data_IF_184545615821
#
_entry.id   IF_184545615821
#
_cell.length_a   1.000
_cell.length_b   1.000
_cell.length_c   1.000
_cell.angle_alpha   90.00
_cell.angle_beta   90.00
_cell.angle_gamma   90.00
#
_symmetry.space_group_name_H-M   'P 1'
#
loop_
_entity.id
_entity.type
_entity.pdbx_description
1 polymer ?
#
# COMPACT_ATOMS: atom_id res chain seq x y z
N UNK A 1 -21.67 -8.79 10.77
CA UNK A 1 -20.73 -9.55 10.25
C UNK A 1 -19.18 -9.20 11.43
N UNK A 2 -19.09 -9.91 11.95
CA UNK A 2 -18.19 -9.86 13.96
C UNK A 2 -16.47 -10.12 12.32
N UNK A 3 -15.35 -8.63 12.63
CA UNK A 3 -14.54 -9.00 12.00
C UNK A 3 -13.77 -9.44 12.87
N UNK A 4 -13.05 -10.85 12.60
CA UNK A 4 -12.50 -11.59 14.11
C UNK A 4 -11.37 -11.12 14.32
N UNK A 5 -11.03 -10.88 15.78
CA UNK A 5 -10.03 -10.39 16.11
C UNK A 5 -8.82 -10.86 15.67
N UNK A 6 -8.37 -11.58 14.84
CA UNK A 6 -7.05 -12.00 14.23
C UNK A 6 -7.03 -10.79 13.92
N UNK A 7 -7.88 -10.04 12.82
CA UNK A 7 -7.57 -9.34 11.70
C UNK A 7 -7.21 -8.16 12.53
N UNK A 8 -7.25 -7.64 13.57
CA UNK A 8 -6.50 -6.35 14.40
C UNK A 8 -5.12 -6.60 14.49
N UNK A 9 -4.85 -8.11 15.31
CA UNK A 9 -3.54 -8.30 16.16
C UNK A 9 -2.70 -8.03 14.97
N UNK A 10 -3.38 -8.04 13.67
CA UNK A 10 -1.83 -7.93 12.83
C UNK A 10 -1.22 -7.10 12.12
N UNK A 11 -2.15 -5.73 12.26
CA UNK A 11 -1.93 -4.24 11.86
C UNK A 11 -1.18 -3.71 12.84
N UNK A 12 -0.84 -4.31 14.30
CA UNK A 12 -0.11 -3.51 15.63
C UNK A 12 1.11 -4.31 15.77
N UNK A 13 2.07 -5.18 15.21
CA UNK A 13 3.03 -5.68 15.06
C UNK A 13 4.14 -5.26 15.01
N UNK A 14 4.30 -4.23 14.90
CA UNK A 14 5.52 -3.21 14.54
C UNK A 14 5.37 -1.84 14.42
N UNK A 15 5.78 -1.08 16.20
CA UNK A 15 6.24 -0.23 16.55
C UNK A 15 5.18 1.16 17.23
N UNK A 16 5.51 1.25 18.34
CA UNK A 16 5.01 2.45 19.13
C UNK A 16 4.48 4.01 18.61
N UNK A 17 3.39 4.02 18.33
CA UNK A 17 2.59 5.36 17.92
C UNK A 17 1.49 5.53 18.09
N UNK A 18 0.77 6.41 18.27
CA UNK A 18 -0.65 7.25 18.84
C UNK A 18 -1.74 6.97 17.33
N UNK A 19 -2.98 7.23 17.70
CA UNK A 19 -3.93 7.32 17.86
C UNK A 19 -5.17 5.92 18.41
N UNK A 20 -6.00 6.06 19.46
CA UNK A 20 -7.37 5.17 19.17
C UNK A 20 -8.59 6.12 19.56
N UNK A 21 -9.49 6.02 18.81
CA UNK A 21 -10.62 6.54 19.04
C UNK A 21 -11.77 5.88 19.96
N UNK A 22 -12.12 6.40 21.19
CA UNK A 22 -12.97 5.83 22.07
C UNK A 22 -14.85 5.98 21.53
N UNK A 23 -15.64 5.30 22.27
CA UNK A 23 -16.80 4.78 21.72
C UNK A 23 -17.96 5.67 22.23
N UNK A 24 -17.60 6.50 22.86
CA UNK A 24 -18.91 7.72 23.57
C UNK A 24 -18.59 9.18 22.46
N UNK A 25 -19.74 9.25 21.33
CA UNK A 25 -19.66 10.06 20.58
C UNK A 25 -19.77 11.42 20.98
N UNK A 26 -19.40 12.24 22.38
CA UNK A 26 -19.45 13.64 22.47
C UNK A 26 -17.87 13.88 22.17
N UNK A 27 -17.11 13.00 22.72
CA UNK A 27 -15.49 13.96 22.29
C UNK A 27 -14.67 12.89 21.42
N UNK A 28 -14.22 13.04 20.21
CA UNK A 28 -12.63 12.98 19.79
C UNK A 28 -11.75 13.07 20.42
N UNK A 29 -11.46 12.53 21.96
CA UNK A 29 -9.84 12.61 22.58
C UNK A 29 -9.21 12.06 22.14
N UNK A 30 -8.02 12.44 21.10
CA UNK A 30 -7.44 11.24 20.75
C UNK A 30 -6.11 10.47 21.50
N UNK A 31 -5.93 9.19 21.80
CA UNK A 31 -5.35 9.08 22.99
C UNK A 31 -3.98 8.26 22.68
N UNK A 32 -2.70 8.54 23.34
CA UNK A 32 -1.70 7.58 22.71
C UNK A 32 -1.41 6.55 23.33
N UNK A 33 -0.75 5.81 21.83
CA UNK A 33 -0.96 4.11 22.60
C UNK A 33 0.79 3.88 23.00
N UNK A 34 0.82 2.98 24.36
CA UNK A 34 2.38 2.66 24.22
C UNK A 34 2.71 0.71 23.81
N UNK A 35 1.45 0.03 23.80
CA UNK A 35 1.91 -1.50 23.48
C UNK A 35 0.34 -1.76 23.16
N UNK A 36 0.12 -2.87 22.60
CA UNK A 36 -1.09 -3.87 22.04
C UNK A 36 -0.93 -4.85 22.71
N UNK A 37 -1.90 -5.57 23.11
CA UNK A 37 -1.75 -7.12 23.51
C UNK A 37 -3.05 -7.64 23.04
N UNK A 38 -3.42 -8.87 23.20
CA UNK A 38 -3.91 -9.91 22.56
C UNK A 38 -5.48 -9.61 22.84
N UNK A 39 -6.05 -8.75 23.86
CA UNK A 39 -7.48 -8.32 23.90
C UNK A 39 -7.65 -6.64 24.24
N UNK A 40 -6.36 -5.67 24.25
CA UNK A 40 -6.43 -4.21 24.79
C UNK A 40 -5.41 -3.13 24.13
N UNK A 41 -5.82 -1.90 23.95
CA UNK A 41 -4.84 -1.42 23.44
C UNK A 41 -4.12 -0.96 24.75
N UNK A 42 -3.13 -0.40 25.44
CA UNK A 42 -2.61 0.47 26.43
C UNK A 42 -1.76 1.73 26.10
N UNK A 43 -2.54 2.74 27.12
CA UNK A 43 -2.09 4.02 26.28
C UNK A 43 -1.21 4.32 27.40
N UNK A 44 -0.31 5.66 26.60
CA UNK A 44 0.22 6.31 28.10
C UNK A 44 -0.03 6.56 28.84
N UNK A 45 -1.36 7.38 29.26
CA UNK A 45 -2.11 7.54 30.40
C UNK A 45 -2.22 6.06 31.30
N UNK A 46 -1.63 4.57 30.83
CA UNK A 46 -1.90 3.56 31.40
C UNK A 46 -3.55 2.90 31.49
N UNK A 47 -4.49 3.24 30.35
CA UNK A 47 -5.49 2.66 30.30
C UNK A 47 -5.41 1.43 29.53
N UNK A 48 -5.92 0.85 29.84
CA UNK A 48 -6.64 -0.52 29.12
C UNK A 48 -7.70 -0.51 28.13
N UNK A 49 -7.70 -0.12 26.50
CA UNK A 49 -8.87 0.07 25.63
C UNK A 49 -9.03 -1.22 25.32
N UNK A 50 -10.46 -2.08 25.79
CA UNK A 50 -10.71 -3.19 25.01
C UNK A 50 -10.44 -3.29 23.25
N UNK A 51 -10.14 -4.62 22.65
CA UNK A 51 -10.54 -4.57 21.74
C UNK A 51 -11.49 -3.82 20.46
N UNK A 52 -12.84 -4.71 21.35
CA UNK A 52 -14.07 -4.64 20.30
C UNK A 52 -14.43 -2.84 20.83
N UNK A 53 -13.77 -1.93 21.62
CA UNK A 53 -14.19 -0.80 22.01
C UNK A 53 -13.32 0.33 21.04
N UNK A 54 -12.70 -0.22 20.02
CA UNK A 54 -11.60 0.93 19.24
C UNK A 54 -12.28 0.65 18.28
N UNK A 55 -12.77 1.78 17.65
CA UNK A 55 -13.08 1.81 16.54
C UNK A 55 -12.20 2.07 15.39
N UNK A 56 -11.41 2.83 15.70
CA UNK A 56 -10.10 3.52 14.59
C UNK A 56 -8.74 3.28 15.41
N UNK A 57 -8.15 2.87 15.01
CA UNK A 57 -6.47 3.36 15.45
C UNK A 57 -5.68 4.27 13.73
N UNK A 58 -5.53 5.18 14.37
CA UNK A 58 -4.63 6.16 13.20
C UNK A 58 -3.49 6.67 13.45
N UNK A 59 -2.37 6.01 13.15
CA UNK A 59 -0.88 6.58 13.19
C UNK A 59 -0.45 7.43 12.85
N UNK A 60 -0.47 8.60 13.14
CA UNK A 60 -0.11 10.62 13.39
C UNK A 60 1.28 10.55 12.47
N UNK A 61 2.15 10.06 13.25
CA UNK A 61 3.81 10.22 12.33
C UNK A 61 4.78 9.15 12.12
N UNK A 62 5.13 8.21 11.29
CA UNK A 62 6.34 7.49 11.43
C UNK A 62 7.32 7.96 10.69
N UNK A 63 8.55 8.27 11.14
CA UNK A 63 9.56 7.34 10.13
C UNK A 63 9.66 6.18 10.44
N UNK A 64 8.79 6.10 9.02
CA UNK A 64 8.46 4.57 8.84
C UNK A 64 10.53 3.99 8.06
N UNK A 65 11.12 3.04 9.20
CA UNK A 65 12.40 3.14 8.86
C UNK A 65 11.73 2.36 6.92
N UNK A 66 12.30 2.74 5.91
CA UNK A 66 12.68 2.11 4.93
C UNK A 66 12.78 0.71 4.14
N UNK A 67 11.35 -0.05 4.39
CA UNK A 67 11.54 -1.40 4.43
C UNK A 67 12.39 -1.74 2.98
N UNK A 68 13.02 -2.43 3.42
CA UNK A 68 14.21 -2.83 1.90
C UNK A 68 13.58 -2.95 0.94
N UNK A 69 12.39 -4.15 0.64
CA UNK A 69 11.48 -4.44 -0.06
C UNK A 69 10.58 -3.20 -1.22
N UNK A 70 10.62 -3.35 -2.28
CA UNK A 70 10.01 -2.74 -2.75
C UNK A 70 8.98 -3.41 -4.10
N UNK A 71 7.62 -3.47 -4.58
CA UNK A 71 7.06 -3.61 -5.42
C UNK A 71 6.78 -2.91 -6.29
N UNK A 72 6.83 -3.05 -7.24
CA UNK A 72 6.94 -2.27 -8.56
C UNK A 72 5.26 -3.11 -9.06
N UNK A 73 4.46 -2.40 -9.31
CA UNK A 73 2.95 -2.18 -9.86
C UNK A 73 3.22 -1.71 -11.83
N UNK A 74 2.32 -2.79 -12.27
CA UNK A 74 2.13 -2.44 -13.97
C UNK A 74 1.80 -0.86 -14.30
N UNK A 75 1.26 -0.29 -13.66
CA UNK A 75 1.03 1.21 -13.85
C UNK A 75 2.01 2.29 -13.38
N UNK A 76 3.18 1.78 -13.13
CA UNK A 76 4.27 2.01 -12.43
C UNK A 76 4.08 3.05 -11.03
N UNK A 77 3.14 2.64 -10.12
CA UNK A 77 2.96 2.44 -8.75
C UNK A 77 4.39 1.73 -7.98
N UNK A 78 5.20 2.18 -7.41
CA UNK A 78 6.31 1.70 -6.13
C UNK A 78 5.55 1.62 -4.96
N UNK A 79 5.79 0.44 -4.07
CA UNK A 79 5.04 0.54 -2.90
C UNK A 79 6.19 -0.81 -1.66
N UNK A 80 6.61 0.48 -1.35
CA UNK A 80 7.90 -0.39 0.25
C UNK A 80 7.13 -1.00 1.38
N UNK A 81 8.10 -1.94 1.55
CA UNK A 81 7.15 -3.08 2.16
C UNK A 81 8.18 -4.14 2.41
N UNK A 82 7.20 -5.30 2.34
CA UNK A 82 8.11 -6.97 2.66
C UNK A 82 7.01 -7.87 1.68
N UNK A 83 8.01 -8.50 0.97
CA UNK A 83 7.39 -9.64 0.48
C UNK A 83 7.25 -10.64 0.47
N UNK A 84 5.96 -11.13 0.99
CA UNK A 84 5.95 -12.58 1.77
C UNK A 84 5.84 -13.76 1.46
N UNK A 85 4.89 -13.68 0.06
CA UNK A 85 5.36 -14.91 -0.89
C UNK A 85 4.89 -14.17 -2.30
N UNK A 86 5.47 -15.10 -2.87
CA UNK A 86 4.71 -14.66 -4.45
C UNK A 86 5.21 -16.05 -4.73
N UNK A 87 3.49 -16.88 -5.27
CA UNK A 87 3.53 -18.68 -5.57
C UNK A 87 2.42 -18.72 -6.88
N UNK A 88 2.81 -18.99 -7.64
CA UNK A 88 1.71 -18.65 -8.94
C UNK A 88 1.51 -17.49 -9.25
N UNK A 89 0.31 -17.53 -9.37
CA UNK A 89 -0.48 -15.97 -10.03
C UNK A 89 -0.78 -15.08 -8.99
N UNK A 90 -0.36 -15.06 -7.20
CA UNK A 90 -0.59 -14.43 -6.43
C UNK A 90 0.58 -13.67 -5.75
N UNK A 91 0.93 -12.22 -5.41
CA UNK A 91 1.60 -12.10 -4.81
C UNK A 91 1.54 -11.58 -3.22
N UNK A 92 1.54 -12.06 -2.01
CA UNK A 92 1.46 -11.71 -0.96
C UNK A 92 2.75 -10.58 -0.32
N UNK A 93 2.25 -9.38 -0.41
CA UNK A 93 2.99 -7.99 0.24
C UNK A 93 2.29 -7.49 1.12
N UNK A 94 3.65 -7.55 2.55
CA UNK A 94 3.02 -6.47 3.43
C UNK A 94 3.64 -4.94 2.74
N UNK A 95 2.55 -4.20 2.59
CA UNK A 95 2.83 -2.90 2.04
C UNK A 95 3.39 -1.91 3.73
N UNK A 96 3.61 -0.85 3.52
CA UNK A 96 4.06 -0.03 4.63
C UNK A 96 2.63 1.19 5.05
N UNK A 97 1.63 1.42 3.59
CA UNK A 97 0.76 2.15 3.78
C UNK A 97 -0.58 1.27 3.61
N UNK A 98 -0.33 0.31 2.72
CA UNK A 98 -1.79 -0.15 2.71
C UNK A 98 -2.23 -2.10 3.51
N UNK A 99 -0.89 -2.46 4.46
CA UNK A 99 -0.90 -3.38 5.11
C UNK A 99 -0.82 -4.47 4.28
N UNK A 100 -1.32 -5.81 4.38
CA UNK A 100 -1.32 -7.24 4.09
C UNK A 100 -2.33 -6.64 2.26
N UNK A 101 -1.92 -7.18 1.23
CA UNK A 101 -1.99 -6.79 -0.14
C UNK A 101 -1.62 -8.49 -0.75
N UNK A 102 -3.08 -8.57 -1.52
CA UNK A 102 -3.29 -9.92 -2.22
C UNK A 102 -3.09 -9.42 -3.25
N UNK A 103 -2.13 -9.80 -4.39
CA UNK A 103 -2.19 -9.17 -5.89
C UNK A 103 -1.82 -10.21 -6.91
N UNK A 104 -2.77 -10.24 -7.79
CA UNK A 104 -2.48 -11.09 -9.12
C UNK A 104 -1.09 -10.71 -9.18
N UNK A 105 -0.16 -11.78 -9.85
CA UNK A 105 1.03 -11.44 -10.32
C UNK A 105 0.65 -10.90 -11.96
N UNK A 106 -0.05 -10.39 -12.46
CA UNK A 106 0.02 -10.11 -13.78
C UNK A 106 -0.39 -8.13 -13.51
N UNK A 107 -0.44 -7.74 -12.00
CA UNK A 107 -0.26 -6.91 -11.77
C UNK A 107 1.14 -5.97 -11.29
N UNK A 108 1.83 -7.03 -11.19
CA UNK A 108 2.93 -6.77 -10.82
C UNK A 108 4.44 -6.90 -11.88
N UNK A 109 4.83 -5.33 -12.04
CA UNK A 109 6.05 -5.84 -13.04
C UNK A 109 7.67 -6.25 -12.17
N UNK A 110 7.75 -5.78 -11.12
CA UNK A 110 8.75 -6.57 -10.06
C UNK A 110 9.03 -6.20 -8.65
N UNK A 111 10.15 -6.85 -8.60
CA UNK A 111 10.34 -6.57 -6.82
C UNK A 111 11.62 -6.00 -6.58
N UNK A 112 11.91 -5.25 -6.13
CA UNK A 112 13.30 -4.72 -6.12
C UNK A 112 13.95 -4.88 -4.27
N UNK A 113 15.27 -5.44 -3.98
CA UNK A 113 15.03 -6.33 -2.26
C UNK A 113 16.35 -5.63 -2.09
N UNK A 114 16.68 -5.16 -0.73
CA UNK A 114 17.41 -4.33 -0.04
C UNK A 114 17.48 -3.19 -0.32
N UNK A 115 18.36 -2.63 -0.01
CA UNK A 115 18.77 -0.85 -0.34
C UNK A 115 18.55 -0.81 -2.26
N UNK A 116 18.63 -1.79 -2.97
CA UNK A 116 18.01 -1.24 -4.65
C UNK A 116 17.22 -0.42 -4.73
N UNK A 117 17.31 0.78 -6.11
CA UNK A 117 17.06 1.66 -6.51
C UNK A 117 15.84 0.73 -7.28
N UNK A 118 14.93 1.63 -7.10
CA UNK A 118 13.43 0.73 -8.38
C UNK A 118 14.23 1.59 -9.54
N UNK A 119 14.95 2.39 -9.83
CA UNK A 119 15.40 3.02 -11.15
C UNK A 119 16.43 2.01 -11.44
N UNK A 120 17.04 1.34 -10.75
CA UNK A 120 18.01 0.10 -10.92
C UNK A 120 17.32 -0.83 -12.00
N UNK A 121 15.94 -1.15 -12.05
CA UNK A 121 15.29 -1.84 -12.75
C UNK A 121 15.16 -1.73 -14.60
N UNK A 122 16.11 -2.38 -15.23
CA UNK A 122 16.13 -1.91 -16.37
C UNK A 122 15.48 -2.57 -17.25
N UNK A 123 14.79 -1.12 -17.86
CA UNK A 123 14.02 -1.26 -19.73
C UNK A 123 14.76 -2.41 -20.11
N UNK A 124 13.99 -3.17 -20.42
CA UNK A 124 15.06 -4.67 -21.51
C UNK A 124 15.46 -5.68 -20.76
N UNK A 125 15.24 -6.31 -19.02
CA UNK A 125 15.64 -7.34 -18.16
C UNK A 125 14.36 -8.40 -17.92
N UNK A 126 13.25 -7.69 -18.56
CA UNK A 126 12.11 -8.75 -18.80
C UNK A 126 12.28 -9.41 -19.64
N UNK A 127 12.10 -10.57 -19.44
CA UNK A 127 12.40 -11.76 -20.54
C UNK A 127 10.87 -11.50 -21.18
N UNK A 128 11.27 -12.16 -22.91
CA UNK A 128 9.74 -12.06 -23.35
C UNK A 128 9.00 -13.47 -23.15
N UNK A 129 9.47 -14.40 -21.91
CA UNK A 129 8.72 -15.48 -21.83
C UNK A 129 9.70 -15.46 -20.19
N UNK A 130 8.59 -16.14 -19.08
CA UNK A 130 8.58 -16.08 -17.75
C UNK A 130 9.35 -14.54 -16.96
N UNK A 131 10.11 -14.91 -16.13
CA UNK A 131 11.16 -14.29 -14.94
C UNK A 131 12.36 -13.73 -15.41
N UNK A 132 13.25 -12.61 -14.88
CA UNK A 132 14.52 -12.60 -14.62
C UNK A 132 14.64 -12.15 -13.23
N UNK A 133 16.16 -12.38 -12.88
CA UNK A 133 16.80 -12.63 -11.67
C UNK A 133 17.79 -11.49 -12.26
N UNK A 134 17.83 -10.36 -11.23
CA UNK A 134 19.29 -9.10 -11.50
C UNK A 134 20.10 -9.90 -9.85
N UNK A 135 21.30 -10.60 -9.73
CA UNK A 135 22.12 -10.88 -8.85
C UNK A 135 22.73 -9.15 -8.17
N UNK A 136 23.49 -9.64 -7.11
CA UNK A 136 23.53 -8.34 -6.44
C UNK A 136 25.36 -8.51 -7.31
N UNK A 137 25.67 -9.10 -7.58
CA UNK A 137 27.19 -8.87 -8.54
C UNK A 137 26.73 -8.77 -9.78
N UNK A 138 25.99 -8.35 -10.08
CA UNK A 138 25.39 -7.97 -11.66
C UNK A 138 25.26 -8.74 -12.28
N UNK A 139 25.13 -10.01 -12.13
CA UNK A 139 24.70 -11.25 -12.96
C UNK A 139 23.36 -11.12 -13.41
N UNK A 140 22.93 -11.61 -14.56
CA UNK A 140 21.41 -11.74 -14.66
C UNK A 140 21.23 -13.29 -14.89
N UNK A 141 20.18 -13.87 -14.74
CA UNK A 141 19.73 -15.50 -14.19
C UNK A 141 17.99 -15.16 -15.00
N UNK A 142 17.60 -16.13 -16.17
CA UNK A 142 16.21 -15.95 -16.75
C UNK A 142 16.01 -17.21 -16.47
N UNK A 143 14.62 -17.23 -16.30
CA UNK A 143 13.50 -18.74 -16.04
C UNK A 143 11.94 -18.27 -15.58
N UNK A 144 11.83 -19.74 -15.60
CA UNK A 144 10.69 -19.70 -15.10
C UNK A 144 10.51 -19.40 -13.31
N UNK A 145 10.22 -18.77 -12.30
CA UNK A 145 9.81 -18.31 -11.09
C UNK A 145 8.93 -19.06 -10.76
N UNK A 146 9.59 -20.05 -9.75
CA UNK A 146 8.43 -20.60 -9.11
C UNK A 146 7.84 -20.20 -7.63
N UNK A 147 8.17 -20.07 -6.89
CA UNK A 147 7.90 -18.88 -5.99
C UNK A 147 9.36 -18.02 -5.17
N UNK A 148 8.78 -17.43 -4.73
CA UNK A 148 9.79 -16.28 -3.71
C UNK A 148 8.82 -15.56 -2.43
N UNK A 149 10.66 -15.39 -1.68
CA UNK A 149 10.07 -14.80 -0.63
C UNK A 149 10.89 -13.95 -0.11
N UNK A 150 10.70 -14.11 1.56
CA UNK A 150 12.05 -12.80 1.95
C UNK A 150 13.39 -13.09 2.04
N UNK A 151 13.43 -14.72 2.08
CA UNK A 151 14.75 -15.37 2.40
C UNK A 151 14.95 -16.02 1.15
N UNK A 152 14.52 -16.27 0.46
CA UNK A 152 14.61 -17.01 -0.66
C UNK A 152 13.98 -16.94 -2.45
N UNK A 153 14.86 -17.32 -3.36
CA UNK A 153 13.51 -17.85 -4.39
C UNK A 153 13.82 -18.85 -5.49
N UNK A 154 13.24 -19.54 -5.71
CA UNK A 154 13.16 -21.11 -6.32
C UNK A 154 12.82 -20.27 -8.18
N UNK A 155 13.78 -20.52 -8.94
CA UNK A 155 13.53 -20.11 -10.46
C UNK A 155 14.08 -21.61 -11.11
N UNK A 156 13.28 -22.16 -12.09
CA UNK A 156 13.16 -23.23 -12.86
C UNK A 156 13.73 -22.49 -14.35
N UNK A 157 15.67 -23.44 -14.65
CA UNK A 157 16.20 -22.63 -15.38
C UNK A 157 16.80 -23.65 -15.76
N UNK A 158 16.88 -23.93 -17.35
CA UNK A 158 17.21 -25.23 -18.36
C UNK A 158 16.84 -26.24 -17.69
N UNK A 159 15.46 -26.48 -17.18
CA UNK A 159 14.88 -27.46 -16.79
C UNK A 159 15.72 -28.21 -15.14
N UNK A 160 16.15 -27.37 -14.66
CA UNK A 160 16.72 -27.40 -13.11
C UNK A 160 16.21 -26.18 -12.81
N UNK A 161 15.89 -26.79 -11.09
CA UNK A 161 15.46 -25.59 -10.28
C UNK A 161 16.40 -25.20 -9.12
N UNK A 162 16.79 -23.87 -9.65
CA UNK A 162 17.55 -23.32 -8.62
C UNK A 162 16.96 -22.80 -7.44
N UNK A 163 17.72 -22.72 -6.38
CA UNK A 163 17.13 -21.72 -5.46
C UNK A 163 18.35 -21.00 -4.71
N UNK A 164 18.16 -19.76 -4.76
CA UNK A 164 18.80 -18.85 -4.85
C UNK A 164 18.56 -18.39 -3.38
N UNK A 165 19.62 -17.41 -2.29
CA UNK A 165 19.23 -16.49 -1.74
C UNK A 165 18.47 -15.03 -1.87
N UNK A 166 17.48 -14.82 -1.22
CA UNK A 166 16.70 -13.09 -1.38
C UNK A 166 17.87 -12.60 -1.61
N UNK A 167 18.91 -12.37 -0.29
CA UNK A 167 19.86 -11.33 0.39
C UNK A 167 20.78 -11.12 -1.43
N UNK A 168 21.05 -12.38 -2.28
CA UNK A 168 21.97 -12.31 -3.22
C UNK A 168 21.42 -11.47 -4.64
N UNK A 169 20.09 -11.58 -4.28
CA UNK A 169 19.16 -10.88 -5.40
C UNK A 169 18.72 -9.88 -5.43
N UNK A 170 19.36 -9.02 -6.45
CA UNK A 170 18.86 -7.24 -6.61
C UNK A 170 17.53 -7.18 -6.96
N UNK A 171 16.99 -7.61 -7.69
CA UNK A 171 15.83 -7.48 -8.11
C UNK A 171 15.19 -8.32 -9.65
N UNK A 172 13.82 -9.07 -8.98
CA UNK A 172 13.26 -9.73 -9.90
C UNK A 172 12.05 -8.83 -10.55
N UNK A 173 12.34 -9.02 -12.25
CA UNK A 173 11.36 -8.61 -12.90
C UNK A 173 10.58 -9.81 -13.80
N UNK A 174 9.16 -9.17 -13.51
CA UNK A 174 8.35 -10.08 -14.42
C UNK A 174 7.78 -9.89 -15.56
N UNK A 175 7.57 -8.48 -15.46
CA UNK A 175 6.89 -8.55 -17.03
C UNK A 175 7.59 -6.97 -17.18
N UNK A 176 7.48 -6.38 -18.66
CA UNK A 176 8.31 -4.79 -18.67
C UNK A 176 7.98 -3.80 -17.37
N UNK A 177 8.76 -2.90 -17.62
CA UNK A 177 8.75 -2.10 -16.33
C UNK A 177 8.27 -0.99 -16.71
N UNK A 178 6.89 -0.29 -16.17
CA UNK A 178 6.86 1.28 -16.57
C UNK A 178 7.23 2.15 -16.46
N UNK A 179 7.19 3.79 -16.76
CA UNK A 179 7.68 4.23 -16.18
C UNK A 179 7.24 4.62 -14.77
N UNK A 180 8.14 4.75 -13.73
CA UNK A 180 7.20 4.95 -12.45
C UNK A 180 6.83 6.25 -12.29
N UNK A 181 5.63 5.81 -11.46
CA UNK A 181 4.65 6.74 -10.91
C UNK A 181 5.75 8.25 -10.50
N UNK A 182 5.05 9.53 -10.94
CA UNK A 182 5.52 10.51 -10.09
C UNK A 182 4.43 11.50 -9.41
N UNK A 183 3.35 10.76 -9.35
CA UNK A 183 1.77 11.68 -8.60
C UNK A 183 1.93 11.81 -7.73
N UNK A 184 2.07 10.85 -6.78
CA UNK A 184 1.75 10.85 -5.56
C UNK A 184 2.82 10.51 -4.52
N UNK A 185 3.86 11.24 -3.75
CA UNK A 185 4.41 10.24 -2.92
C UNK A 185 4.41 10.29 -1.61
N UNK A 186 4.14 9.65 -0.91
CA UNK A 186 3.77 9.08 0.58
C UNK A 186 5.24 9.66 1.20
N UNK A 187 4.83 9.74 2.78
CA UNK A 187 6.28 9.94 3.27
C UNK A 187 7.07 8.75 3.70
N UNK A 188 6.78 7.47 3.22
CA UNK A 188 7.66 6.65 3.73
C UNK A 188 7.92 5.98 2.08
N UNK A 189 8.25 6.66 1.20
CA UNK A 189 8.92 6.54 0.03
C UNK A 189 7.55 5.79 -1.08
N UNK A 190 6.47 5.37 -0.99
CA UNK A 190 5.40 4.83 -1.75
C UNK A 190 5.13 5.77 -2.92
N UNK A 191 4.94 5.12 -4.06
CA UNK A 191 5.19 6.46 -5.14
C UNK A 191 3.67 6.02 -5.83
N UNK A 192 2.73 6.39 -6.15
CA UNK A 192 1.56 6.30 -6.50
C UNK A 192 1.35 6.97 -8.14
N UNK A 193 0.43 6.19 -8.93
CA UNK A 193 -0.39 6.85 -9.63
C UNK A 193 -1.38 7.78 -9.69
N UNK A 194 -1.20 9.10 -10.35
CA UNK A 194 -1.90 10.04 -9.52
C UNK A 194 -3.29 9.70 -10.24
N UNK A 195 -4.36 9.37 -9.63
CA UNK A 195 -5.66 9.09 -10.01
C UNK A 195 -5.88 9.11 -8.60
N UNK A 196 -5.84 10.43 -8.11
CA UNK A 196 -7.16 10.87 -6.31
C UNK A 196 -8.67 10.80 -7.11
N UNK A 197 -9.65 9.89 -7.32
CA UNK A 197 -10.67 9.18 -7.51
C UNK A 197 -11.63 10.70 -7.12
N UNK A 198 -11.79 10.58 -5.70
CA UNK A 198 -12.21 12.38 -5.06
C UNK A 198 -11.14 11.96 -3.74
N UNK A 199 -11.40 13.33 -3.29
CA UNK A 199 -10.72 13.84 -1.69
C UNK A 199 -12.28 13.89 -0.63
N UNK A 200 -11.97 12.55 0.15
CA UNK A 200 -12.76 13.28 1.43
C UNK A 200 -12.06 14.44 2.29
N UNK A 201 -12.01 15.23 2.94
CA UNK A 201 -11.35 16.03 3.80
C UNK A 201 -10.17 15.81 4.08
N UNK A 202 -9.90 14.39 4.43
CA UNK A 202 -8.44 13.99 5.10
C UNK A 202 -7.98 12.69 4.34
N UNK A 203 -8.88 12.45 2.91
CA UNK A 203 -8.64 11.05 2.64
C UNK A 203 -8.19 11.16 1.09
N UNK A 204 -7.37 10.80 0.60
CA UNK A 204 -7.11 10.82 -1.30
C UNK A 204 -7.36 9.10 -1.22
N UNK A 205 -8.26 9.48 -2.16
CA UNK A 205 -8.73 8.19 -2.99
C UNK A 205 -7.95 7.55 -4.39
N UNK A 206 -7.19 6.33 -4.00
CA UNK A 206 -6.18 6.08 -4.83
C UNK A 206 -6.49 4.55 -6.01
N UNK A 207 -6.60 4.33 -6.79
CA UNK A 207 -6.36 3.17 -7.22
C UNK A 207 -5.29 2.24 -7.22
N UNK A 208 -5.30 1.51 -6.59
CA UNK A 208 -4.14 0.17 -6.81
C UNK A 208 -4.74 -1.08 -7.41
N UNK A 209 -4.07 -1.65 -8.06
CA UNK A 209 -4.37 -2.85 -8.55
C UNK A 209 -5.69 -3.00 -8.91
N UNK A 210 -6.10 -2.51 -9.87
CA UNK A 210 -7.98 -2.29 -9.73
C UNK A 210 -8.61 -1.92 -8.30
N UNK A 211 -8.39 -1.88 -7.77
CA UNK A 211 -9.27 -1.76 -6.47
C UNK A 211 -9.08 -0.16 -5.61
N UNK A 212 -9.81 0.34 -5.23
CA UNK A 212 -9.99 2.06 -4.66
C UNK A 212 -9.23 1.96 -3.12
N UNK A 213 -8.15 2.48 -2.59
CA UNK A 213 -8.24 2.39 -1.46
C UNK A 213 -8.09 4.57 -0.72
N UNK A 214 -8.79 4.31 0.39
CA UNK A 214 -7.71 5.70 0.90
C UNK A 214 -6.42 5.94 1.66
N UNK A 215 -5.56 7.02 1.16
CA UNK A 215 -4.55 7.33 1.67
C UNK A 215 -4.93 8.64 2.82
N UNK A 216 -4.40 8.58 3.78
CA UNK A 216 -4.69 10.23 4.34
C UNK A 216 -3.95 11.40 3.92
N UNK A 217 -4.32 12.64 3.54
CA UNK A 217 -3.58 13.99 3.00
C UNK A 217 -2.33 13.81 3.57
N UNK A 218 -2.20 13.43 5.18
CA UNK A 218 -1.16 13.85 6.11
C UNK A 218 0.16 13.02 5.57
N UNK A 219 0.26 11.75 5.13
CA UNK A 219 0.67 10.91 5.15
C UNK A 219 1.63 11.05 3.47
N UNK A 220 1.17 12.03 2.93
CA UNK A 220 1.37 12.29 1.91
C UNK A 220 2.89 13.37 1.94
N UNK A 221 3.63 13.09 1.15
CA UNK A 221 5.02 14.17 1.59
C UNK A 221 4.96 15.40 -0.11
N UNK A 222 4.45 14.53 -0.98
CA UNK A 222 4.59 15.68 -2.49
C UNK A 222 3.06 14.78 -3.62
N UNK A 223 2.67 15.97 -3.54
CA UNK A 223 1.31 15.69 -4.93
C UNK A 223 2.18 16.41 -6.34
N UNK A 224 2.83 15.80 -7.06
CA UNK A 224 2.82 15.92 -8.34
C UNK A 224 2.13 15.88 -9.52
N UNK A 225 1.92 17.11 -10.16
CA UNK A 225 0.87 17.36 -11.63
C UNK A 225 -0.49 17.57 -10.89
N UNK A 226 -1.17 18.13 -11.59
CA UNK A 226 -2.25 18.94 -11.09
C UNK A 226 -3.48 17.26 -11.11
N UNK A 227 -3.56 16.67 -10.39
CA UNK A 227 -4.83 16.35 -9.81
C UNK A 227 -5.91 17.60 -9.99
N UNK A 228 -6.63 17.98 -10.36
CA UNK A 228 -7.81 19.01 -10.26
C UNK A 228 -8.57 18.11 -9.35
N UNK A 229 -7.88 18.29 -8.20
CA UNK A 229 -8.97 17.89 -7.28
C UNK A 229 -10.67 18.34 -7.54
N UNK A 230 -11.57 17.92 -8.03
CA UNK A 230 -12.50 18.64 -8.09
C UNK A 230 -12.94 19.13 -6.76
N UNK A 231 -13.82 20.41 -6.69
CA UNK A 231 -14.07 20.70 -5.27
C UNK A 231 -14.77 20.04 -4.99
N UNK A 232 -14.64 19.78 -3.37
CA UNK A 232 -15.88 18.53 -2.50
C UNK A 232 -17.12 18.82 -3.50
N UNK A 233 -18.27 18.40 -3.52
CA UNK A 233 -19.31 18.61 -4.27
C UNK A 233 -20.33 18.65 -2.79
N UNK A 234 -20.06 19.63 -2.45
CA UNK A 234 -20.51 20.67 -1.02
C UNK A 234 -22.45 19.84 -1.28
N UNK A 235 -22.67 19.22 -0.24
CA UNK A 235 -24.03 18.39 -0.28
C UNK A 235 -25.17 19.57 -0.18
N UNK A 236 -25.49 20.91 -0.16
CA UNK A 236 -25.96 22.22 -0.25
C UNK A 236 -26.31 23.01 -1.40
N UNK A 237 -26.96 21.70 -2.45
CA UNK A 237 -28.20 22.18 -3.37
C UNK A 237 -28.91 21.14 -3.93
N UNK A 238 -29.54 20.71 -3.47
CA UNK A 238 -31.02 20.10 -3.21
C UNK A 238 -32.07 20.37 -2.74
N UNK A 239 -32.50 21.54 -2.82
CA UNK A 239 -33.68 22.25 -1.88
C UNK A 239 -33.69 23.27 -3.20
N UNK A 240 -35.13 23.57 -3.16
CA UNK A 240 -35.66 24.74 -4.03
C UNK A 240 -35.41 24.68 -5.72
N UNK A 241 -36.23 24.31 -6.03
CA UNK A 241 -36.88 24.99 -7.44
C UNK A 241 -38.41 23.62 -7.33
N UNK A 242 -38.76 24.31 -6.96
CA UNK A 242 -40.69 23.62 -7.11
C UNK A 242 -41.88 24.65 -6.58
N UNK A 243 -41.78 25.97 -6.69
CA UNK A 243 -42.44 26.81 -6.20
C UNK A 243 -42.44 28.11 -7.00
N UNK A 244 -42.48 27.94 -8.68
CA UNK A 244 -42.82 29.06 -9.65
C UNK A 244 -43.41 28.23 -10.83
N UNK A 245 -44.82 27.54 -10.83
CA UNK A 245 -45.20 27.22 -12.27
C UNK A 245 -46.81 27.23 -12.07
N UNK A 246 -47.25 28.48 -11.57
CA UNK A 246 -48.80 28.69 -11.04
C UNK A 246 -48.67 30.43 -11.37
N UNK A 247 -48.90 30.90 -13.01
CA UNK A 247 -49.01 32.26 -13.67
C UNK A 247 -48.38 32.22 -15.09
N UNK A 248 -48.88 31.44 -15.51
CA UNK A 248 -49.41 32.07 -17.02
C UNK A 248 -50.09 31.12 -17.73
N UNK A 249 -51.90 30.86 -17.77
CA UNK A 249 -52.47 30.58 -19.06
C UNK A 249 -53.12 31.68 -18.92
N UNK A 250 -53.37 32.88 -19.89
CA UNK A 250 -54.09 33.58 -20.53
C UNK A 250 -53.92 33.42 -21.91
#
# INVERSE_FOLDING_TARGET
>A
MAWSALSLLLMASAVRGDIVVRKDSSRLEGVRVVALRDDAVVTEEGQNLALPDVLRVDFTSFPIPPKPTRLILTDGAVLCGLLRRLQGNTICFRSSSFGQLELPTEHVAGVVFGDGDPASLRRGDAPNEGCSLRMRDGNVTAGQLMWADASTIGLLTDGALVTLPASDVLSLVLRAIPPLAQGIVLRNGDRLAAFALAAEPEDLMVRLAGTLRAVPLKATQRLLGAARIPPAVSPAASAESSDLQKQNDQ
#
